data_IF_354388459879
#
_entry.id   IF_354388459879
#
_cell.length_a   1.000
_cell.length_b   1.000
_cell.length_c   1.000
_cell.angle_alpha   90.00
_cell.angle_beta   90.00
_cell.angle_gamma   90.00
#
_symmetry.space_group_name_H-M   'P 1'
#
loop_
_entity.id
_entity.type
_entity.pdbx_description
1 polymer ?
#
# COMPACT_ATOMS: atom_id res chain seq x y z
N UNK A 1 -23.55 12.88 -18.00
CA UNK A 1 -22.03 12.01 -18.09
C UNK A 1 -21.97 10.93 -18.14
N UNK A 2 -21.72 10.45 -19.53
CA UNK A 2 -20.88 8.93 -19.17
C UNK A 2 -19.49 8.87 -18.91
N UNK A 3 -19.68 8.41 -17.80
CA UNK A 3 -18.79 7.56 -17.02
C UNK A 3 -18.49 6.20 -17.87
N UNK A 4 -17.69 6.52 -18.99
CA UNK A 4 -17.05 5.53 -19.79
C UNK A 4 -16.65 4.43 -19.06
N UNK A 5 -17.53 3.19 -18.77
CA UNK A 5 -17.33 1.91 -18.11
C UNK A 5 -16.07 1.40 -18.77
N UNK A 6 -14.83 1.39 -18.57
CA UNK A 6 -13.64 0.59 -19.87
C UNK A 6 -13.94 -0.45 -18.96
N UNK A 7 -13.77 -1.52 -20.57
CA UNK A 7 -14.05 -2.82 -20.89
C UNK A 7 -12.94 -3.16 -19.53
N UNK A 8 -13.33 -5.01 -19.30
CA UNK A 8 -12.77 -5.91 -18.37
C UNK A 8 -11.02 -5.84 -19.03
N UNK A 9 -10.89 -5.89 -19.90
CA UNK A 9 -9.57 -5.32 -20.84
C UNK A 9 -8.83 -4.47 -20.29
N UNK A 10 -9.49 -3.37 -20.48
CA UNK A 10 -8.80 -2.26 -20.41
C UNK A 10 -8.24 -2.28 -18.61
N UNK A 11 -9.64 -2.24 -17.94
CA UNK A 11 -9.39 -2.23 -16.86
C UNK A 11 -8.03 -3.30 -16.20
N UNK A 12 -7.62 -4.40 -16.69
CA UNK A 12 -6.64 -5.48 -16.48
C UNK A 12 -5.43 -5.08 -16.92
N UNK A 13 -5.55 -4.71 -18.48
CA UNK A 13 -4.22 -3.76 -18.61
C UNK A 13 -3.68 -2.74 -17.95
N UNK A 14 -4.50 -2.02 -17.35
CA UNK A 14 -4.46 -0.89 -16.85
C UNK A 14 -3.62 -1.55 -14.94
N UNK A 15 -4.54 -2.79 -14.64
CA UNK A 15 -3.47 -3.03 -13.55
C UNK A 15 -2.35 -3.79 -13.47
N UNK A 16 -2.48 -4.56 -14.99
CA UNK A 16 -0.93 -5.08 -14.96
C UNK A 16 0.49 -3.48 -15.37
N UNK A 17 -0.27 -2.43 -15.67
CA UNK A 17 0.84 -1.63 -16.12
C UNK A 17 1.10 -0.95 -14.77
N UNK A 18 0.32 -0.56 -13.99
CA UNK A 18 0.28 0.03 -12.16
C UNK A 18 1.02 -1.37 -11.33
N UNK A 19 1.00 -2.63 -11.93
CA UNK A 19 1.86 -3.76 -10.91
C UNK A 19 3.20 -3.12 -11.37
N UNK A 20 3.60 -3.48 -12.35
CA UNK A 20 4.82 -3.40 -13.57
C UNK A 20 5.61 -2.23 -12.62
N UNK A 21 4.91 -0.59 -12.30
CA UNK A 21 4.96 0.71 -11.78
C UNK A 21 5.52 0.17 -10.75
N UNK A 22 5.11 -0.34 -9.87
CA UNK A 22 5.40 -0.69 -8.69
C UNK A 22 6.22 -1.67 -8.22
N UNK A 23 6.99 -2.66 -9.32
CA UNK A 23 7.71 -3.56 -9.12
C UNK A 23 9.06 -2.66 -9.19
N UNK A 24 8.93 -1.54 -10.30
CA UNK A 24 10.27 -0.80 -10.61
C UNK A 24 10.59 0.23 -9.59
N UNK A 25 9.63 0.65 -8.87
CA UNK A 25 9.62 1.64 -7.50
C UNK A 25 9.96 0.37 -6.67
N UNK A 26 9.60 -0.41 -6.22
CA UNK A 26 10.24 -1.02 -5.05
C UNK A 26 11.96 -1.69 -5.71
N UNK A 27 11.72 -2.25 -6.43
CA UNK A 27 13.24 -2.59 -6.99
C UNK A 27 14.19 -1.13 -6.66
N UNK A 28 13.98 -0.18 -7.61
CA UNK A 28 14.85 0.90 -7.18
C UNK A 28 14.85 1.43 -5.72
N UNK A 29 13.84 1.23 -4.70
CA UNK A 29 13.58 1.84 -3.14
C UNK A 29 14.86 0.77 -2.55
N UNK A 30 14.98 -0.39 -2.95
CA UNK A 30 15.92 -1.38 -2.41
C UNK A 30 17.36 -1.60 -2.90
N UNK A 31 17.39 -1.07 -3.69
CA UNK A 31 18.67 -0.49 -4.75
C UNK A 31 19.20 0.81 -3.61
N UNK A 32 18.16 1.92 -3.30
CA UNK A 32 19.12 3.15 -2.47
C UNK A 32 19.37 2.84 -1.38
N UNK A 33 19.11 2.14 -0.24
CA UNK A 33 19.45 1.77 1.00
C UNK A 33 18.92 2.67 1.43
N UNK A 34 18.12 3.81 1.47
CA UNK A 34 17.54 4.57 1.89
C UNK A 34 16.17 4.19 2.85
N UNK A 35 16.15 2.66 3.25
CA UNK A 35 15.14 2.37 4.24
C UNK A 35 15.51 2.48 5.58
N UNK A 36 16.06 3.44 6.31
CA UNK A 36 16.01 3.78 7.84
C UNK A 36 17.12 2.62 8.31
N UNK A 37 16.76 2.85 9.52
CA UNK A 37 18.21 2.34 10.90
C UNK A 37 18.41 0.74 10.30
N UNK A 38 17.87 0.11 9.39
CA UNK A 38 18.26 -1.34 9.46
C UNK A 38 18.35 -1.93 7.78
N UNK A 39 19.43 -2.89 7.42
CA UNK A 39 19.64 -3.07 6.03
C UNK A 39 18.14 -3.83 5.64
N UNK A 40 18.02 -3.71 4.75
CA UNK A 40 16.91 -4.73 3.79
C UNK A 40 17.30 -6.10 3.99
N UNK A 41 16.19 -6.80 3.90
CA UNK A 41 15.92 -8.39 4.46
C UNK A 41 16.39 -9.06 5.67
N UNK A 42 17.20 -7.86 6.59
CA UNK A 42 17.40 -7.93 8.06
C UNK A 42 15.42 -8.18 8.94
N UNK A 43 16.14 -8.67 10.37
CA UNK A 43 14.82 -9.54 10.91
C UNK A 43 14.12 -7.69 11.94
N UNK A 44 15.39 -7.10 11.46
CA UNK A 44 14.17 -5.21 12.51
C UNK A 44 13.49 -4.94 11.20
N UNK A 45 14.26 -4.59 9.69
CA UNK A 45 13.62 -4.17 8.70
C UNK A 45 11.81 -4.93 8.80
N UNK A 46 12.14 -5.91 8.32
CA UNK A 46 11.05 -7.09 8.76
C UNK A 46 9.70 -6.55 9.11
N UNK A 47 10.24 -6.72 10.46
CA UNK A 47 9.05 -6.36 11.63
C UNK A 47 9.11 -4.76 11.59
N UNK A 48 10.16 -3.89 10.96
CA UNK A 48 9.05 -2.33 10.55
C UNK A 48 8.01 -2.47 9.95
N UNK A 49 8.37 -3.37 8.72
CA UNK A 49 7.17 -2.71 7.64
C UNK A 49 6.20 -3.64 7.94
N UNK A 50 6.13 -4.58 8.52
CA UNK A 50 4.80 -5.35 9.25
C UNK A 50 4.22 -4.37 9.94
N UNK A 51 5.01 -3.90 11.14
CA UNK A 51 4.32 -2.51 12.20
C UNK A 51 3.80 -0.89 10.59
N UNK A 52 4.53 -1.17 10.24
CA UNK A 52 3.77 0.32 9.31
C UNK A 52 3.05 -0.21 8.22
N UNK A 53 2.57 -1.46 8.00
CA UNK A 53 1.54 -1.81 7.62
C UNK A 53 0.05 -1.99 8.50
N UNK A 54 0.37 -2.46 9.48
CA UNK A 54 -0.55 -2.53 10.70
C UNK A 54 -0.84 -0.93 11.08
N UNK A 55 -0.02 -0.01 11.05
CA UNK A 55 -0.23 1.46 11.64
C UNK A 55 -1.75 1.58 10.75
N UNK A 56 -1.15 1.67 9.15
CA UNK A 56 -1.80 2.59 8.25
C UNK A 56 -3.20 1.45 8.07
N UNK A 57 -3.41 0.12 8.25
CA UNK A 57 -4.87 -0.35 8.27
C UNK A 57 -5.14 -0.27 9.55
N UNK A 58 -4.98 0.25 10.63
CA UNK A 58 -5.47 0.91 11.83
C UNK A 58 -5.73 1.88 11.94
N UNK A 59 -5.02 2.99 11.08
CA UNK A 59 -5.43 4.39 10.67
C UNK A 59 -6.71 4.32 9.87
N UNK A 60 -7.05 3.17 8.49
CA UNK A 60 -8.47 3.20 7.80
C UNK A 60 -9.14 3.15 9.07
N UNK A 61 -9.31 2.26 9.93
CA UNK A 61 -10.23 1.20 10.21
C UNK A 61 -10.54 2.45 11.70
N UNK A 62 -9.89 3.28 11.71
CA UNK A 62 -10.26 4.38 12.98
C UNK A 62 -10.92 5.89 12.01
N UNK A 63 -10.55 5.91 10.71
CA UNK A 63 -11.01 6.98 10.47
C UNK A 63 -12.94 6.68 9.66
N UNK A 64 -13.07 5.52 9.03
CA UNK A 64 -14.32 4.56 9.09
C UNK A 64 -14.76 4.64 10.71
N UNK A 65 -14.61 4.01 11.32
CA UNK A 65 -15.12 4.09 12.95
C UNK A 65 -15.73 5.65 13.53
N UNK A 66 -14.59 6.70 12.93
CA UNK A 66 -15.15 8.12 13.19
C UNK A 66 -15.83 8.89 12.51
N UNK A 67 -15.71 8.42 11.55
CA UNK A 67 -16.84 8.71 10.33
C UNK A 67 -18.32 8.14 10.64
N UNK A 68 -18.46 6.61 10.55
CA UNK A 68 -19.70 6.24 11.62
C UNK A 68 -20.55 7.09 12.00
N UNK A 69 -19.30 7.65 13.19
CA UNK A 69 -20.06 8.59 14.86
C UNK A 69 -20.30 10.05 14.71
N UNK A 70 -19.57 10.79 13.42
CA UNK A 70 -19.97 11.88 13.13
C UNK A 70 -21.11 11.95 12.06
N UNK A 71 -21.36 11.00 11.17
CA UNK A 71 -22.53 11.10 10.33
C UNK A 71 -23.65 10.87 11.07
N UNK A 72 -23.75 10.36 12.68
CA UNK A 72 -24.82 10.02 13.26
C UNK A 72 -24.85 11.91 14.22
N UNK A 73 -23.92 12.64 14.04
CA UNK A 73 -24.30 13.81 14.72
C UNK A 73 -24.30 14.99 13.86
N UNK A 74 -24.09 15.13 12.27
CA UNK A 74 -24.51 16.15 11.41
C UNK A 74 -25.23 15.31 10.65
N UNK A 75 -26.54 16.35 10.03
CA UNK A 75 -27.50 15.70 9.11
C UNK A 75 -27.66 16.35 7.72
N UNK A 76 -26.76 17.74 7.50
CA UNK A 76 -26.46 17.89 6.58
C UNK A 76 -25.95 17.69 5.70
N UNK A 77 -26.15 18.01 4.06
CA UNK A 77 -25.58 16.85 2.62
C UNK A 77 -24.30 17.00 2.70
N UNK A 78 -24.05 18.60 3.02
CA UNK A 78 -22.94 19.34 2.56
C UNK A 78 -21.24 18.27 3.71
N UNK A 79 -21.89 18.65 5.23
CA UNK A 79 -20.99 18.13 5.91
C UNK A 79 -21.12 16.88 5.37
N UNK A 80 -21.71 15.78 5.36
CA UNK A 80 -21.86 14.36 5.27
C UNK A 80 -21.03 13.96 3.67
N UNK A 81 -20.76 14.30 2.77
CA UNK A 81 -20.11 14.61 1.56
C UNK A 81 -18.78 14.70 2.11
N UNK A 82 -18.41 15.90 2.89
CA UNK A 82 -17.13 16.77 3.16
C UNK A 82 -16.43 15.28 3.87
N UNK A 83 -17.08 14.64 4.92
CA UNK A 83 -16.62 13.75 5.75
C UNK A 83 -16.31 12.13 5.16
N UNK A 84 -17.21 11.85 4.23
CA UNK A 84 -17.31 10.48 3.20
C UNK A 84 -16.11 10.75 2.14
N UNK A 85 -15.92 12.10 1.83
CA UNK A 85 -14.79 12.17 0.82
C UNK A 85 -13.28 12.43 1.38
N UNK A 86 -12.97 12.65 2.84
CA UNK A 86 -11.77 12.79 3.55
C UNK A 86 -11.33 11.23 3.61
N UNK A 87 -12.34 10.77 4.19
CA UNK A 87 -12.30 9.33 4.38
C UNK A 87 -12.07 8.33 3.61
N UNK A 88 -12.50 8.14 2.46
CA UNK A 88 -12.38 7.54 0.86
C UNK A 88 -10.84 8.04 0.90
N UNK A 89 -10.36 9.23 1.03
CA UNK A 89 -9.30 10.03 -0.09
C UNK A 89 -8.20 9.01 1.13
N UNK A 90 -7.90 9.14 2.58
CA UNK A 90 -7.42 9.01 3.51
C UNK A 90 -6.90 7.58 3.43
N UNK A 91 -8.06 6.77 3.36
CA UNK A 91 -8.37 5.19 2.91
C UNK A 91 -7.63 4.22 1.75
N UNK A 92 -7.82 4.99 0.57
CA UNK A 92 -7.20 5.57 -0.56
C UNK A 92 -5.71 5.13 -0.17
N UNK A 93 -4.79 6.28 0.33
CA UNK A 93 -4.04 6.86 0.54
C UNK A 93 -3.24 5.47 1.04
N UNK A 94 -4.02 4.75 2.62
CA UNK A 94 -3.22 4.42 3.26
C UNK A 94 -2.98 2.88 2.72
N UNK A 95 -4.37 2.25 1.97
CA UNK A 95 -4.09 1.12 0.80
C UNK A 95 -2.95 1.00 -0.06
N UNK A 96 -2.74 2.42 -1.06
CA UNK A 96 -1.13 2.87 -1.29
C UNK A 96 -0.25 2.39 -1.24
N UNK A 97 0.19 2.79 0.24
CA UNK A 97 1.20 2.61 0.70
C UNK A 97 1.21 1.32 1.49
N UNK A 98 0.38 0.44 1.84
CA UNK A 98 0.62 -1.25 2.16
C UNK A 98 0.64 -1.75 0.90
N UNK A 99 0.27 -1.53 -0.23
CA UNK A 99 0.74 -2.26 -1.52
C UNK A 99 1.99 -1.64 -1.63
N UNK A 100 2.76 -0.83 -1.62
CA UNK A 100 4.05 -0.24 -2.29
C UNK A 100 4.96 -1.58 -1.10
N UNK A 101 4.50 -0.97 0.16
CA UNK A 101 5.40 -1.99 1.57
C UNK A 101 5.29 -3.11 0.60
N UNK A 102 3.89 -4.00 0.90
CA UNK A 102 3.99 -5.40 0.26
C UNK A 102 4.84 -5.93 -0.48
N UNK A 103 4.81 -4.69 -2.09
CA UNK A 103 5.62 -5.10 -3.16
C UNK A 103 7.02 -5.19 -2.50
N UNK A 104 7.52 -4.17 -1.98
CA UNK A 104 9.13 -4.50 -1.43
C UNK A 104 9.28 -5.28 -0.58
N UNK A 105 8.45 -5.95 0.38
CA UNK A 105 8.68 -7.15 1.10
C UNK A 105 8.72 -8.28 0.01
N UNK A 106 7.94 -8.60 -1.29
CA UNK A 106 7.60 -9.49 -2.21
C UNK A 106 9.39 -9.37 -2.37
N UNK A 107 9.50 -7.90 -3.04
CA UNK A 107 11.06 -8.15 -4.19
C UNK A 107 12.02 -8.88 -3.41
N UNK A 108 11.80 -8.20 -1.57
CA UNK A 108 13.49 -9.04 -1.15
C UNK A 108 13.22 -9.97 -0.91
N UNK A 109 11.94 -10.65 -0.44
CA UNK A 109 11.93 -11.77 -0.02
C UNK A 109 12.63 -12.77 -1.05
N UNK A 110 11.93 -12.20 -2.66
CA UNK A 110 12.73 -13.22 -3.63
C UNK A 110 14.22 -12.96 -3.96
N UNK A 111 15.07 -11.88 -3.90
CA UNK A 111 15.84 -11.88 -3.80
C UNK A 111 16.70 -12.58 -2.34
N UNK A 112 16.13 -12.48 -1.17
CA UNK A 112 16.88 -13.69 -0.32
C UNK A 112 16.63 -15.07 -0.70
N UNK A 113 15.98 -15.60 -0.92
CA UNK A 113 15.53 -16.22 -1.83
C UNK A 113 16.94 -17.21 -2.88
N UNK A 114 16.97 -16.07 -4.24
CA UNK A 114 18.11 -16.34 -4.96
C UNK A 114 19.40 -16.09 -4.07
N UNK A 115 19.69 -15.45 -3.61
CA UNK A 115 21.14 -15.52 -2.62
C UNK A 115 21.46 -16.72 -2.02
N UNK A 116 20.49 -17.44 -1.29
CA UNK A 116 20.51 -18.55 -0.51
C UNK A 116 20.82 -19.57 -1.03
N UNK A 117 19.90 -19.68 -2.66
CA UNK A 117 19.90 -20.61 -3.85
C UNK A 117 21.84 -20.30 -4.26
N UNK A 118 22.09 -19.49 -4.32
CA UNK A 118 23.26 -19.44 -4.93
C UNK A 118 24.58 -19.74 -4.25
N UNK A 119 24.35 -18.96 -2.76
CA UNK A 119 25.37 -19.48 -1.84
C UNK A 119 25.34 -21.27 -1.86
N UNK A 120 23.89 -22.09 -2.02
CA UNK A 120 24.46 -23.38 -2.11
C UNK A 120 24.94 -24.32 -3.08
N UNK A 121 24.95 -23.38 -4.03
CA UNK A 121 25.64 -24.02 -5.38
C UNK A 121 27.06 -23.89 -4.94
N UNK A 122 28.50 -23.43 -3.84
CA UNK A 122 29.31 -23.06 -3.87
C UNK A 122 29.59 -24.36 -2.80
#
# INVERSE_FOLDING_TARGET
>A
MNSSKKTPQEQYSQLINHFDTLRENALLKLASREEGDFEPGSLNWWSGKVKAIISYASEIEDKFARGRYVLKTFDDHDSTQAIGKSIKQTARKNLEEIMKISARMYYQFCIDLDDIRDKGRE
#
